data_IF_319253876344
#
_entry.id   IF_319253876344
#
_cell.length_a   1.000
_cell.length_b   1.000
_cell.length_c   1.000
_cell.angle_alpha   90.00
_cell.angle_beta   90.00
_cell.angle_gamma   90.00
#
_symmetry.space_group_name_H-M   'P 1'
#
loop_
_entity.id
_entity.type
_entity.pdbx_description
1 polymer ?
#
# COMPACT_ATOMS: atom_id res chain seq x y z
N UNK A 1 10.48 -9.94 -5.02
CA UNK A 1 9.83 -8.94 -3.81
C UNK A 1 8.91 -8.56 -4.84
N UNK A 2 8.00 -9.04 -4.70
CA UNK A 2 6.40 -8.75 -4.98
C UNK A 2 5.60 -7.20 -4.64
N UNK A 3 5.95 -6.29 -4.82
CA UNK A 3 5.40 -5.02 -4.18
C UNK A 3 4.41 -4.40 -4.61
N UNK A 4 3.38 -3.99 -4.03
CA UNK A 4 2.19 -3.51 -4.47
C UNK A 4 2.27 -1.79 -4.26
N UNK A 5 2.05 -0.87 -5.25
CA UNK A 5 1.62 0.19 -5.31
C UNK A 5 0.05 0.86 -5.76
N UNK A 6 -0.30 1.73 -4.95
CA UNK A 6 -1.62 2.05 -5.34
C UNK A 6 -1.48 3.46 -5.24
N UNK A 7 -1.84 4.36 -6.60
CA UNK A 7 -1.97 6.21 -7.07
C UNK A 7 -3.50 6.50 -7.15
N UNK A 8 -4.26 7.02 -6.27
CA UNK A 8 -5.14 7.81 -5.64
C UNK A 8 -6.57 7.29 -6.40
N UNK A 9 -6.50 6.84 -7.69
CA UNK A 9 -7.42 6.81 -8.70
C UNK A 9 -7.65 5.39 -9.71
N UNK A 10 -6.36 4.35 -9.52
CA UNK A 10 -6.03 3.35 -10.63
C UNK A 10 -6.44 1.91 -9.79
N UNK A 11 -6.01 0.50 -10.35
CA UNK A 11 -5.88 -0.53 -9.82
C UNK A 11 -4.54 -0.76 -9.27
N UNK A 12 -4.77 -1.66 -8.13
CA UNK A 12 -2.87 -2.01 -7.34
C UNK A 12 -2.18 -1.89 -8.27
N UNK A 13 -1.37 -1.57 -8.11
CA UNK A 13 -0.36 -2.03 -9.28
C UNK A 13 1.15 -3.30 -8.80
N UNK A 14 1.12 -4.38 -8.99
CA UNK A 14 2.61 -5.17 -8.79
C UNK A 14 3.67 -4.42 -9.53
N UNK A 15 4.50 -4.11 -8.92
CA UNK A 15 5.17 -3.44 -9.42
C UNK A 15 7.24 -4.28 -8.51
N UNK A 16 7.65 -5.11 -9.60
CA UNK A 16 8.85 -5.39 -8.98
C UNK A 16 10.06 -4.14 -8.36
N UNK A 17 10.07 -3.42 -9.12
CA UNK A 17 11.05 -2.38 -8.89
C UNK A 17 10.67 -1.73 -7.54
N UNK A 18 9.63 -1.54 -6.88
CA UNK A 18 9.29 -0.90 -5.91
C UNK A 18 9.58 -1.43 -4.49
N UNK A 19 10.30 -0.22 -3.53
CA UNK A 19 11.12 -0.33 -2.76
C UNK A 19 10.09 -1.28 -1.58
N UNK A 20 8.64 -0.87 -1.45
CA UNK A 20 7.87 -1.29 -0.77
C UNK A 20 6.47 -0.93 -0.91
N UNK A 21 5.36 -1.50 -0.13
CA UNK A 21 3.99 -1.67 -0.83
C UNK A 21 3.67 -0.06 -0.35
N UNK A 22 2.80 0.63 -1.21
CA UNK A 22 2.05 1.77 -0.70
C UNK A 22 1.39 2.10 -1.24
N UNK A 23 0.20 3.16 -0.20
CA UNK A 23 -0.99 2.68 -0.41
C UNK A 23 -1.21 4.22 -0.49
N UNK A 24 -2.39 5.12 -0.45
CA UNK A 24 -2.79 6.13 -0.59
C UNK A 24 -3.83 6.41 0.89
N UNK A 25 -3.93 7.16 1.81
CA UNK A 25 -5.13 7.49 2.35
C UNK A 25 -6.46 7.34 2.17
N UNK A 26 -6.93 7.67 0.40
CA UNK A 26 -7.86 7.66 0.01
C UNK A 26 -9.04 6.66 -0.40
N UNK A 27 -7.58 5.32 -0.35
CA UNK A 27 -7.74 4.04 -0.88
C UNK A 27 -8.50 3.58 0.29
N UNK A 28 -7.90 3.87 1.37
CA UNK A 28 -7.96 2.98 2.42
C UNK A 28 -9.27 3.14 2.96
N UNK A 29 -9.79 4.81 2.80
CA UNK A 29 -10.83 5.38 3.25
C UNK A 29 -12.11 4.71 2.39
N UNK A 30 -11.80 4.20 1.09
CA UNK A 30 -12.91 3.50 0.65
C UNK A 30 -12.96 2.45 0.45
N UNK A 31 -11.71 1.23 0.55
CA UNK A 31 -11.96 -0.02 0.90
C UNK A 31 -11.73 -0.38 2.18
N UNK A 32 -11.62 0.00 3.39
CA UNK A 32 -11.12 -0.65 4.72
C UNK A 32 -11.48 0.58 5.67
N UNK A 33 -12.73 0.24 6.18
CA UNK A 33 -13.38 1.95 6.80
C UNK A 33 -12.38 1.16 8.22
N UNK A 34 -12.08 2.48 8.96
CA UNK A 34 -11.35 2.12 10.03
C UNK A 34 -10.07 1.29 10.22
N UNK A 35 -9.03 1.91 9.26
CA UNK A 35 -8.15 1.27 8.79
C UNK A 35 -7.09 1.88 9.81
N UNK A 36 -7.39 3.13 10.30
CA UNK A 36 -6.35 3.91 11.22
C UNK A 36 -6.49 3.72 12.66
N UNK A 37 -7.40 2.40 13.09
CA UNK A 37 -7.35 1.92 14.50
C UNK A 37 -6.08 0.83 14.21
N UNK A 38 -6.04 0.47 13.01
CA UNK A 38 -4.91 -0.50 12.79
C UNK A 38 -4.10 -0.46 12.16
N UNK A 39 -3.25 1.24 12.24
CA UNK A 39 -2.39 2.37 12.18
C UNK A 39 -1.09 1.58 12.93
N UNK A 40 0.14 0.56 12.94
CA UNK A 40 0.79 1.00 13.71
C UNK A 40 2.38 2.36 13.12
N UNK A 41 2.91 2.44 13.82
CA UNK A 41 3.72 4.19 14.23
C UNK A 41 4.81 3.34 13.45
N UNK A 42 4.94 4.14 11.97
CA UNK A 42 6.05 3.95 11.34
C UNK A 42 7.41 4.95 11.57
N UNK A 43 8.79 4.51 11.80
CA UNK A 43 9.80 5.77 11.72
C UNK A 43 9.76 6.49 10.29
N UNK A 44 9.48 7.42 10.53
CA UNK A 44 8.95 8.28 9.42
C UNK A 44 10.17 7.72 7.86
N UNK A 45 9.46 7.23 7.12
CA UNK A 45 10.25 6.86 5.86
C UNK A 45 10.07 8.27 4.95
N UNK A 46 11.31 9.01 4.63
CA UNK A 46 10.62 9.79 3.14
C UNK A 46 10.38 9.07 1.93
N UNK A 47 9.33 8.96 1.43
CA UNK A 47 9.30 8.39 0.20
C UNK A 47 9.47 9.60 -0.81
N UNK A 48 10.39 8.99 -1.54
CA UNK A 48 10.48 9.99 -3.38
C UNK A 48 9.81 9.43 -4.51
N UNK A 49 9.02 10.12 -4.74
CA UNK A 49 8.60 10.51 -5.87
C UNK A 49 9.15 11.50 -6.60
N UNK A 50 9.18 10.94 -8.25
CA UNK A 50 10.11 11.89 -9.17
C UNK A 50 9.93 13.38 -9.21
N UNK A 51 8.76 13.94 -8.59
CA UNK A 51 8.77 15.21 -8.31
C UNK A 51 8.25 15.72 -6.61
N UNK A 52 8.19 15.18 -5.50
CA UNK A 52 7.30 14.83 -5.01
C UNK A 52 8.11 14.30 -3.47
N UNK A 53 8.48 15.14 -2.21
CA UNK A 53 8.68 14.34 -1.02
C UNK A 53 7.45 13.52 -0.46
N UNK A 54 6.75 12.60 -0.11
CA UNK A 54 5.79 11.93 0.41
C UNK A 54 6.40 11.38 2.23
N UNK A 55 5.17 11.89 2.58
CA UNK A 55 5.76 11.59 4.35
C UNK A 55 4.22 10.75 4.42
N UNK A 56 5.20 9.24 4.98
CA UNK A 56 4.14 7.94 5.96
C UNK A 56 3.63 8.67 7.33
N UNK A 57 2.56 7.86 7.16
CA UNK A 57 1.75 8.69 8.56
C UNK A 57 1.79 7.43 9.09
N UNK A 58 1.87 5.73 8.60
CA UNK A 58 2.00 4.86 9.22
C UNK A 58 1.93 3.70 8.78
N UNK A 59 2.29 2.31 9.08
CA UNK A 59 1.78 0.91 8.40
C UNK A 59 0.79 0.42 8.73
N UNK A 60 -0.21 0.06 7.70
CA UNK A 60 -1.04 -1.02 8.21
C UNK A 60 -0.94 -2.52 7.28
N UNK A 61 -0.87 -3.56 8.00
CA UNK A 61 -1.09 -5.09 7.62
C UNK A 61 -2.26 -5.56 6.90
N UNK A 62 -2.83 -6.01 5.61
CA UNK A 62 -3.78 -5.95 4.99
C UNK A 62 -3.87 -7.36 4.32
N UNK A 63 -4.72 -8.10 4.33
CA UNK A 63 -4.64 -9.25 3.08
C UNK A 63 -4.98 -8.40 1.90
N UNK A 64 -4.51 -8.58 1.11
CA UNK A 64 -4.83 -8.55 -0.50
C UNK A 64 -4.88 -9.77 -1.63
N UNK A 65 -5.86 -10.30 -1.61
CA UNK A 65 -6.38 -10.86 -2.46
C UNK A 65 -6.43 -10.67 -4.07
N UNK A 66 -5.43 -10.83 -4.99
CA UNK A 66 -5.38 -10.38 -6.35
C UNK A 66 -5.91 -11.87 -7.14
N UNK A 67 -6.69 -11.90 -8.24
CA UNK A 67 -7.16 -12.93 -8.97
C UNK A 67 -6.48 -12.64 -10.25
N UNK A 68 -5.73 -14.19 -10.18
CA UNK A 68 -4.71 -14.72 -11.85
C UNK A 68 -5.41 -15.64 -11.74
N UNK A 69 -5.22 -16.10 -13.59
CA UNK A 69 -5.76 -16.86 -14.51
C UNK A 69 -5.03 -17.94 -13.47
N UNK A 70 -4.73 -18.95 -13.35
CA UNK A 70 -4.04 -19.95 -12.44
C UNK A 70 -4.33 -20.29 -11.13
N UNK A 71 -5.55 -19.42 -10.42
CA UNK A 71 -5.78 -19.34 -8.82
C UNK A 71 -5.53 -17.66 -8.71
N UNK A 72 -6.29 -17.14 -7.24
CA UNK A 72 -5.70 -16.27 -6.16
C UNK A 72 -4.44 -16.70 -5.90
N UNK A 73 -3.97 -15.22 -5.87
CA UNK A 73 -2.63 -15.07 -5.00
C UNK A 73 -3.21 -13.98 -4.16
N UNK A 74 -2.60 -14.64 -2.71
CA UNK A 74 -3.28 -14.17 -1.60
C UNK A 74 -1.53 -13.14 -0.76
N UNK A 75 -2.02 -12.45 -0.33
CA UNK A 75 -0.76 -11.82 0.14
C UNK A 75 -0.99 -10.84 1.14
N UNK A 76 0.01 -10.81 2.44
CA UNK A 76 0.17 -10.10 4.17
C UNK A 76 0.69 -8.84 3.64
N UNK A 77 0.64 -7.98 2.74
CA UNK A 77 1.67 -6.74 2.33
C UNK A 77 1.60 -5.79 3.56
N UNK A 78 2.92 -5.45 4.36
CA UNK A 78 3.08 -4.26 4.52
C UNK A 78 2.97 -2.55 3.97
N UNK A 79 1.36 -1.88 4.19
CA UNK A 79 1.71 -0.98 3.11
C UNK A 79 2.10 0.11 4.20
N UNK A 80 2.56 1.13 3.62
CA UNK A 80 3.13 2.05 4.17
C UNK A 80 1.91 3.11 3.44
N UNK A 81 1.32 3.78 4.30
CA UNK A 81 0.59 4.75 4.02
C UNK A 81 0.46 5.93 3.97
N UNK A 82 0.85 7.03 2.91
CA UNK A 82 1.12 8.18 2.55
C UNK A 82 -0.26 9.11 2.84
#
# INVERSE_FOLDING_TARGET
MTVCIYIAQNPLIIDGGAHGSIVAREYLDNHFPNWEKQLFPTKAKSFKSSSVKMTSIGTIIKETIIPHRKGNIRLNPDFVVL
#
